data_IF_220977178020
#
_entry.id   IF_220977178020
#
_cell.length_a   1.000
_cell.length_b   1.000
_cell.length_c   1.000
_cell.angle_alpha   90.00
_cell.angle_beta   90.00
_cell.angle_gamma   90.00
#
_symmetry.space_group_name_H-M   'P 1'
#
loop_
_entity.id
_entity.type
_entity.pdbx_description
1 polymer ?
#
# COMPACT_ATOMS: atom_id res chain seq x y z
N UNK A 1 -14.01 35.69 -5.35
CA UNK A 1 -14.79 34.19 -5.02
C UNK A 1 -14.44 32.35 -4.60
N UNK A 2 -15.44 32.01 -3.73
CA UNK A 2 -15.84 31.16 -2.67
C UNK A 2 -14.56 30.06 -3.16
N UNK A 3 -14.12 29.11 -2.05
CA UNK A 3 -13.06 28.56 -2.71
C UNK A 3 -13.15 27.31 -2.93
N UNK A 4 -13.53 26.68 -3.88
CA UNK A 4 -14.22 25.23 -4.67
C UNK A 4 -13.53 24.12 -3.79
N UNK A 5 -14.32 23.46 -3.31
CA UNK A 5 -13.79 21.91 -2.34
C UNK A 5 -14.57 20.28 -2.86
N UNK A 6 -14.14 20.11 -3.58
CA UNK A 6 -14.40 18.82 -4.62
C UNK A 6 -14.90 18.05 -3.64
N UNK A 7 -16.06 17.37 -2.80
CA UNK A 7 -16.09 16.36 -2.35
C UNK A 7 -16.50 15.34 -2.74
N UNK A 8 -15.51 13.85 -2.84
CA UNK A 8 -16.30 12.79 -3.18
C UNK A 8 -16.47 11.59 -2.61
N UNK A 9 -17.55 10.79 -2.26
CA UNK A 9 -18.18 10.10 -1.71
C UNK A 9 -18.25 8.96 -1.83
N UNK A 10 -17.86 7.70 -1.27
CA UNK A 10 -18.53 6.07 -1.56
C UNK A 10 -19.17 6.02 -0.70
N UNK A 11 -20.79 5.68 -0.71
CA UNK A 11 -22.23 5.94 0.30
C UNK A 11 -22.12 4.47 1.15
N UNK A 12 -21.56 3.55 0.41
CA UNK A 12 -21.72 2.00 1.26
C UNK A 12 -20.16 1.57 2.09
N UNK A 13 -19.45 3.35 2.23
CA UNK A 13 -18.45 3.07 3.00
C UNK A 13 -18.51 3.24 4.26
N UNK A 14 -18.15 1.96 5.38
CA UNK A 14 -18.36 2.75 6.62
C UNK A 14 -19.69 2.01 7.14
N UNK A 15 -19.97 0.91 6.83
CA UNK A 15 -21.58 0.80 7.47
C UNK A 15 -22.68 1.92 6.66
N UNK A 16 -22.11 2.64 5.83
CA UNK A 16 -23.10 3.81 5.66
C UNK A 16 -23.00 5.14 5.82
N UNK A 17 -21.82 5.43 6.93
CA UNK A 17 -21.71 6.08 7.84
C UNK A 17 -21.00 7.49 6.77
N UNK A 18 -20.44 7.34 5.72
CA UNK A 18 -19.81 8.13 4.92
C UNK A 18 -20.66 9.51 4.22
N UNK A 19 -22.00 8.97 3.80
CA UNK A 19 -22.63 9.96 3.39
C UNK A 19 -23.17 10.72 4.68
N UNK A 20 -23.58 10.33 5.61
CA UNK A 20 -23.86 11.36 6.95
C UNK A 20 -23.07 12.64 7.50
N UNK A 21 -21.54 11.54 7.10
CA UNK A 21 -20.10 12.21 7.41
C UNK A 21 -19.88 13.36 6.41
N UNK A 22 -20.28 13.19 5.21
CA UNK A 22 -20.25 13.92 4.03
C UNK A 22 -21.27 15.61 3.71
N UNK A 23 -22.36 14.79 4.46
CA UNK A 23 -23.49 15.99 4.30
C UNK A 23 -23.23 16.61 5.79
N UNK A 24 -22.58 16.28 7.00
CA UNK A 24 -21.86 17.43 7.68
C UNK A 24 -21.03 17.99 7.28
N UNK A 25 -20.10 17.71 6.59
CA UNK A 25 -18.49 18.62 6.49
C UNK A 25 -19.35 19.65 5.62
N UNK A 26 -20.02 19.13 4.00
CA UNK A 26 -20.32 19.98 3.38
C UNK A 26 -21.00 21.43 4.24
N UNK A 27 -21.98 21.05 4.96
CA UNK A 27 -22.77 22.18 5.69
C UNK A 27 -21.73 23.01 6.33
N UNK A 28 -20.83 22.41 6.80
CA UNK A 28 -19.53 22.83 7.93
C UNK A 28 -18.84 24.15 6.93
N UNK A 29 -18.34 23.33 5.68
CA UNK A 29 -17.70 24.14 4.36
C UNK A 29 -18.57 25.27 3.90
N UNK A 30 -19.76 25.18 4.25
CA UNK A 30 -20.35 26.47 3.27
C UNK A 30 -20.62 27.05 4.65
N UNK A 31 -20.73 27.08 6.29
CA UNK A 31 -20.80 28.01 7.18
C UNK A 31 -19.70 28.93 6.99
N UNK A 32 -18.64 28.37 6.59
CA UNK A 32 -17.28 28.71 6.44
C UNK A 32 -16.76 29.36 5.40
N UNK A 33 -17.81 29.87 4.53
CA UNK A 33 -18.01 30.06 3.28
C UNK A 33 -16.92 29.74 2.18
N UNK A 34 -17.01 28.10 2.28
CA UNK A 34 -16.18 27.49 1.23
C UNK A 34 -17.44 27.31 0.19
N UNK A 35 -17.39 26.68 -1.28
CA UNK A 35 -18.48 26.81 -2.25
C UNK A 35 -18.22 24.92 -2.46
N UNK A 36 -18.41 24.24 -1.68
CA UNK A 36 -18.40 22.69 -1.41
C UNK A 36 -18.98 21.94 -2.54
N UNK A 37 -18.51 21.07 -3.60
CA UNK A 37 -19.27 20.10 -4.78
C UNK A 37 -19.28 19.21 -4.31
N UNK A 38 -20.61 18.11 -3.95
CA UNK A 38 -20.22 17.06 -3.66
C UNK A 38 -20.83 15.92 -4.66
N UNK A 39 -20.04 15.10 -4.84
CA UNK A 39 -20.39 13.98 -6.20
C UNK A 39 -20.04 12.47 -5.06
N UNK A 40 -21.20 11.82 -5.38
CA UNK A 40 -21.12 10.27 -4.69
C UNK A 40 -20.84 9.43 -5.71
N UNK A 41 -20.02 8.12 -5.63
CA UNK A 41 -19.70 7.08 -6.32
C UNK A 41 -20.20 5.59 -5.85
N UNK A 42 -21.53 5.25 -6.45
CA UNK A 42 -21.39 4.08 -5.68
C UNK A 42 -21.03 2.50 -6.26
N UNK A 43 -19.76 2.49 -7.09
CA UNK A 43 -18.77 1.90 -6.99
C UNK A 43 -17.03 2.14 -7.48
N UNK A 44 -16.35 1.66 -6.33
CA UNK A 44 -14.86 1.72 -6.42
C UNK A 44 -14.44 2.20 -8.31
N UNK A 45 -14.76 1.48 -9.09
CA UNK A 45 -14.47 1.69 -10.64
C UNK A 45 -14.90 2.68 -11.31
N UNK A 46 -16.01 3.08 -10.88
CA UNK A 46 -16.85 4.90 -11.17
C UNK A 46 -15.98 5.85 -10.52
N UNK A 47 -15.42 5.87 -9.56
CA UNK A 47 -14.45 7.17 -8.89
C UNK A 47 -13.33 6.79 -9.20
N UNK A 48 -12.87 5.43 -9.69
CA UNK A 48 -11.13 5.30 -10.36
C UNK A 48 -11.27 5.90 -11.47
N UNK A 49 -12.30 6.17 -12.78
CA UNK A 49 -12.71 6.85 -14.00
C UNK A 49 -12.94 7.82 -14.05
N UNK A 50 -13.48 8.30 -12.93
CA UNK A 50 -13.60 10.11 -12.43
C UNK A 50 -12.45 10.38 -12.30
N UNK A 51 -11.60 9.79 -11.42
CA UNK A 51 -9.97 10.65 -10.59
C UNK A 51 -9.24 10.78 -12.00
N UNK A 52 -8.99 9.96 -12.89
CA UNK A 52 -8.61 9.99 -14.38
C UNK A 52 -9.09 11.09 -15.73
N UNK A 53 -9.94 11.78 -14.67
CA UNK A 53 -10.56 12.22 -15.92
C UNK A 53 -11.11 13.76 -15.74
N UNK A 54 -11.29 13.88 -13.98
CA UNK A 54 -12.09 14.79 -13.54
C UNK A 54 -11.13 16.69 -14.12
N UNK A 55 -12.40 17.14 -14.07
CA UNK A 55 -11.51 18.73 -14.46
C UNK A 55 -10.29 19.39 -13.23
N UNK A 56 -9.77 19.99 -13.58
CA UNK A 56 -8.78 21.22 -12.45
C UNK A 56 -9.95 22.32 -12.13
N UNK A 57 -11.03 21.95 -11.49
CA UNK A 57 -11.96 23.28 -11.23
C UNK A 57 -12.23 23.38 -9.85
N UNK A 58 -11.30 22.82 -8.55
CA UNK A 58 -11.80 22.84 -7.73
C UNK A 58 -10.13 23.04 -7.12
N UNK A 59 -10.25 23.71 -5.82
CA UNK A 59 -8.84 24.26 -4.73
C UNK A 59 -8.52 23.21 -3.95
N UNK A 60 -9.45 22.11 -3.80
CA UNK A 60 -8.84 20.77 -2.54
C UNK A 60 -10.46 19.92 -3.07
N UNK A 61 -9.61 18.83 -2.92
CA UNK A 61 -10.03 17.87 -2.79
C UNK A 61 -10.07 16.40 -1.37
N UNK A 62 -11.32 16.50 -1.07
CA UNK A 62 -11.70 15.76 0.05
C UNK A 62 -12.20 14.54 -0.04
N UNK A 63 -11.77 13.51 0.27
CA UNK A 63 -12.40 12.01 -0.33
C UNK A 63 -12.88 11.40 1.38
N UNK A 64 -14.12 11.18 1.26
CA UNK A 64 -14.90 10.52 2.57
C UNK A 64 -15.11 8.96 2.13
N UNK A 65 -14.95 8.20 3.16
CA UNK A 65 -14.99 6.73 3.01
C UNK A 65 -13.70 5.82 3.13
N UNK A 66 -13.34 4.43 3.04
CA UNK A 66 -12.57 3.60 3.56
C UNK A 66 -11.30 3.80 2.85
N UNK A 67 -10.28 2.97 2.83
CA UNK A 67 -8.86 2.95 2.30
C UNK A 67 -8.98 2.74 1.02
N UNK A 68 -9.93 2.33 0.44
CA UNK A 68 -9.76 2.26 -0.80
C UNK A 68 -10.24 3.45 -1.50
N UNK A 69 -11.70 4.16 -1.19
CA UNK A 69 -12.29 5.32 -1.90
C UNK A 69 -11.36 6.24 -1.92
N UNK A 70 -10.45 6.35 -0.47
CA UNK A 70 -9.46 7.53 -0.26
C UNK A 70 -8.22 7.11 -0.84
N UNK A 71 -7.92 5.56 -1.61
CA UNK A 71 -6.41 5.65 -2.68
C UNK A 71 -7.25 5.86 -3.97
N UNK A 72 -8.42 5.62 -4.19
CA UNK A 72 -8.99 5.86 -5.72
C UNK A 72 -9.07 7.51 -5.86
N UNK A 73 -9.50 8.06 -4.78
CA UNK A 73 -9.05 9.74 -4.50
C UNK A 73 -8.22 10.11 -5.61
N UNK A 74 -6.99 9.89 -4.50
CA UNK A 74 -5.87 10.30 -4.61
C UNK A 74 -5.17 10.64 -5.56
N UNK A 75 -5.63 9.19 -6.90
CA UNK A 75 -4.77 9.51 -8.12
C UNK A 75 -5.54 10.71 -8.73
N UNK A 76 -6.49 11.43 -8.35
CA UNK A 76 -7.04 12.63 -8.87
C UNK A 76 -6.29 13.84 -8.27
N UNK A 77 -5.99 13.77 -7.17
CA UNK A 77 -4.96 15.12 -6.43
C UNK A 77 -3.01 14.93 -6.74
N UNK A 78 -3.14 13.93 -7.12
CA UNK A 78 -1.75 13.45 -7.76
C UNK A 78 -1.42 13.63 -8.98
N UNK A 79 -2.72 13.71 -10.08
CA UNK A 79 -2.78 14.10 -11.21
C UNK A 79 -3.04 15.07 -11.25
N UNK A 80 -3.49 16.32 -10.34
CA UNK A 80 -3.88 17.64 -10.36
C UNK A 80 -3.09 18.53 -9.64
N UNK A 81 -2.22 18.32 -9.05
CA UNK A 81 -1.51 18.92 -7.69
C UNK A 81 -2.20 19.49 -7.13
N UNK A 82 -3.18 19.31 -6.26
CA UNK A 82 -4.53 19.70 -5.49
C UNK A 82 -4.19 18.94 -4.18
N UNK A 83 -4.24 20.07 -3.10
CA UNK A 83 -4.36 19.47 -1.92
C UNK A 83 -4.98 18.30 -1.13
N UNK A 84 -4.96 17.52 -0.66
CA UNK A 84 -6.15 16.17 -0.49
C UNK A 84 -6.29 16.24 0.74
N UNK A 85 -7.15 15.80 1.43
CA UNK A 85 -8.30 15.73 2.66
C UNK A 85 -8.55 13.94 2.49
N UNK A 86 -8.33 13.38 3.11
CA UNK A 86 -8.54 12.07 3.06
C UNK A 86 -10.02 12.40 4.87
N UNK A 87 -11.22 11.79 4.26
CA UNK A 87 -12.02 11.50 5.69
C UNK A 87 -12.25 10.33 5.86
N UNK A 88 -11.62 9.93 7.29
CA UNK A 88 -11.93 8.43 7.38
C UNK A 88 -13.39 7.94 7.56
N UNK A 89 -14.32 7.05 7.40
CA UNK A 89 -15.36 6.22 7.10
C UNK A 89 -15.22 5.06 7.73
N UNK A 90 -14.08 4.53 7.09
CA UNK A 90 -14.23 2.76 7.25
C UNK A 90 -13.41 2.36 8.42
N UNK A 91 -13.32 0.71 8.36
CA UNK A 91 -13.06 0.15 9.63
C UNK A 91 -11.05 0.30 9.92
N UNK A 92 -10.71 0.43 8.51
CA UNK A 92 -9.19 0.02 8.75
C UNK A 92 -8.36 1.70 9.10
N UNK A 93 -8.91 2.68 8.12
CA UNK A 93 -8.43 3.47 7.79
C UNK A 93 -6.86 3.69 8.31
N UNK A 94 -5.95 3.00 7.73
CA UNK A 94 -4.49 2.59 7.89
C UNK A 94 -4.07 4.17 8.00
N UNK A 95 -3.92 4.52 6.70
CA UNK A 95 -3.24 5.97 5.98
C UNK A 95 -3.81 7.37 7.32
N UNK A 96 -4.83 7.44 7.48
CA UNK A 96 -5.32 8.25 7.81
C UNK A 96 -5.23 8.17 9.05
N UNK A 97 -5.19 6.85 10.22
CA UNK A 97 -4.49 6.69 10.99
C UNK A 97 -3.14 7.25 11.73
N UNK A 98 -2.14 7.38 10.28
CA UNK A 98 -0.92 7.60 10.85
C UNK A 98 -0.50 8.70 10.62
N UNK A 99 -1.48 9.88 10.51
CA UNK A 99 -1.49 11.47 10.49
C UNK A 99 -2.30 11.52 11.24
N UNK A 100 -2.89 10.91 12.39
CA UNK A 100 -4.20 11.16 13.17
C UNK A 100 -5.30 11.78 12.55
N UNK A 101 -5.72 11.82 11.21
CA UNK A 101 -6.31 12.70 10.60
C UNK A 101 -8.11 12.62 11.19
N UNK A 102 -8.93 14.17 11.21
CA UNK A 102 -9.67 14.35 12.29
C UNK A 102 -11.31 13.44 11.31
N UNK A 103 -12.09 13.09 12.32
CA UNK A 103 -13.40 12.47 11.85
C UNK A 103 -14.78 13.70 11.89
N UNK A 104 -14.64 14.25 12.94
CA UNK A 104 -15.67 15.13 13.03
C UNK A 104 -15.94 16.52 11.90
N UNK A 105 -16.88 17.58 11.77
CA UNK A 105 -17.37 17.94 10.87
C UNK A 105 -15.78 19.23 10.77
N UNK A 106 -16.09 19.80 11.83
CA UNK A 106 -15.37 21.06 12.35
C UNK A 106 -13.68 20.84 11.89
N UNK A 107 -13.18 19.68 12.44
CA UNK A 107 -11.75 19.33 12.54
C UNK A 107 -11.11 19.35 11.12
N UNK A 108 -12.18 18.54 10.44
CA UNK A 108 -11.95 18.54 8.86
C UNK A 108 -11.92 19.59 8.26
N UNK A 109 -12.59 21.32 8.78
CA UNK A 109 -12.76 22.20 7.64
C UNK A 109 -11.56 22.83 8.47
N UNK A 110 -11.13 23.20 9.78
CA UNK A 110 -10.15 23.46 10.50
C UNK A 110 -8.84 23.41 9.93
N UNK A 111 -8.71 21.74 9.61
CA UNK A 111 -7.52 21.37 8.57
C UNK A 111 -7.52 21.90 7.14
N UNK A 112 -9.03 22.18 6.73
CA UNK A 112 -8.77 22.78 5.05
C UNK A 112 -7.94 23.93 5.26
N UNK A 113 -8.04 25.11 6.18
CA UNK A 113 -7.59 26.53 6.39
C UNK A 113 -6.50 26.77 7.04
N UNK A 114 -6.17 25.70 8.37
CA UNK A 114 -5.08 25.56 8.92
C UNK A 114 -3.63 24.37 8.98
N UNK A 115 -4.02 23.40 7.77
CA UNK A 115 -3.44 22.14 8.28
C UNK A 115 -1.87 22.54 7.16
N UNK A 116 -1.03 21.46 7.78
CA UNK A 116 -0.04 21.91 6.99
C UNK A 116 -0.48 20.64 5.82
N UNK A 117 0.85 20.98 4.59
CA UNK A 117 0.63 20.34 3.27
C UNK A 117 1.94 19.91 3.15
N UNK A 118 1.56 18.51 3.38
CA UNK A 118 3.09 17.11 3.30
C UNK A 118 3.10 16.52 2.01
N UNK A 119 3.89 16.13 1.69
CA UNK A 119 4.65 15.51 0.36
C UNK A 119 4.63 14.10 0.97
N UNK A 120 3.53 13.28 0.33
CA UNK A 120 3.39 12.01 0.48
C UNK A 120 3.98 11.32 -0.74
N UNK A 121 4.09 9.99 -0.04
CA UNK A 121 4.26 9.08 -1.34
C UNK A 121 2.78 8.24 -1.71
N UNK A 122 3.16 8.02 -2.82
CA UNK A 122 2.00 6.89 -3.77
C UNK A 122 2.12 5.48 -3.87
N UNK A 123 1.78 4.72 -3.80
CA UNK A 123 1.87 3.54 -4.67
C UNK A 123 1.31 3.11 -5.49
N UNK A 124 1.63 2.54 -6.96
CA UNK A 124 1.33 1.84 -8.09
C UNK A 124 0.57 0.96 -8.15
N UNK A 125 0.19 0.34 -8.74
CA UNK A 125 0.45 -1.17 -8.95
C UNK A 125 -0.85 -1.08 -10.22
N UNK A 126 -1.10 -2.49 -10.75
CA UNK A 126 -2.16 -2.65 -11.75
C UNK A 126 -2.99 -2.10 -11.56
N UNK A 127 -3.77 -2.58 -10.12
CA UNK A 127 -5.14 -2.53 -9.84
C UNK A 127 -5.20 -1.13 -9.64
N UNK A 128 -4.28 -0.07 -9.57
CA UNK A 128 -4.70 1.71 -9.44
C UNK A 128 -3.81 1.77 -8.57
N UNK A 129 -3.45 3.11 -7.73
CA UNK A 129 -3.11 3.80 -6.61
C UNK A 129 -3.56 3.30 -5.53
N UNK A 130 -2.81 3.06 -4.66
CA UNK A 130 -2.89 2.98 -3.43
C UNK A 130 -1.47 3.34 -2.01
N UNK A 131 -2.48 4.00 -0.76
CA UNK A 131 -1.82 4.76 -0.15
C UNK A 131 -1.19 3.62 1.48
N UNK A 132 -1.95 2.98 1.40
CA UNK A 132 -1.34 2.29 2.47
C UNK A 132 -0.70 0.81 2.05
N UNK A 133 -1.20 -0.35 1.90
CA UNK A 133 -0.13 -1.27 1.06
C UNK A 133 -1.17 -2.06 -0.43
N UNK A 134 -0.19 -3.27 -0.69
CA UNK A 134 -0.94 -4.41 -1.39
C UNK A 134 -0.35 -5.17 -1.12
N UNK A 135 -1.28 -6.53 -0.96
CA UNK A 135 -0.33 -7.59 -0.92
C UNK A 135 -1.02 -8.75 -2.18
N UNK A 136 0.35 -9.68 -1.45
CA UNK A 136 0.25 -11.03 -2.31
C UNK A 136 0.25 -12.35 -1.70
N UNK A 137 -0.45 -13.58 -2.33
CA UNK A 137 -0.42 -15.05 -1.99
C UNK A 137 -1.68 -14.86 -0.86
N UNK A 138 -1.53 -15.72 0.49
CA UNK A 138 -2.49 -15.96 0.81
C UNK A 138 -3.13 -15.29 1.81
N UNK A 139 -2.71 -13.77 2.77
CA UNK A 139 -3.57 -12.59 2.74
C UNK A 139 -4.29 -12.36 1.82
N UNK A 140 -3.42 -11.88 0.66
CA UNK A 140 -4.87 -11.51 -0.59
C UNK A 140 -6.54 -12.03 -0.27
N UNK A 141 -6.02 -13.54 -0.91
CA UNK A 141 -7.08 -14.31 -0.68
C UNK A 141 -7.96 -14.79 0.39
N UNK A 142 -7.73 -13.89 1.92
CA UNK A 142 -8.06 -13.98 2.88
C UNK A 142 -8.74 -12.54 2.40
N UNK A 143 -8.41 -11.57 2.15
CA UNK A 143 -8.76 -10.11 2.71
C UNK A 143 -10.40 -10.12 1.40
N UNK A 144 -10.70 -10.73 1.08
CA UNK A 144 -11.63 -10.69 0.21
C UNK A 144 -12.79 -11.36 1.16
N UNK A 145 -12.28 -12.35 1.60
CA UNK A 145 -13.61 -13.07 2.53
C UNK A 145 -13.87 -12.52 3.57
N UNK A 146 -12.67 -11.37 4.24
CA UNK A 146 -13.02 -10.61 5.35
C UNK A 146 -13.69 -9.56 4.85
N UNK A 147 -13.95 -9.15 4.11
CA UNK A 147 -14.82 -8.40 3.44
C UNK A 147 -16.38 -8.14 3.41
N UNK A 148 -16.45 -9.91 3.33
CA UNK A 148 -18.01 -10.76 3.13
C UNK A 148 -18.31 -10.54 4.91
N UNK A 149 -17.57 -10.90 5.53
CA UNK A 149 -17.79 -10.88 7.14
C UNK A 149 -17.79 -9.54 8.02
N UNK A 150 -16.99 -8.56 7.28
CA UNK A 150 -17.74 -7.61 7.58
C UNK A 150 -18.52 -6.47 8.00
N UNK A 151 -19.75 -7.31 7.02
CA UNK A 151 -20.99 -6.78 7.21
C UNK A 151 -21.71 -7.13 8.51
N UNK A 152 -20.83 -7.47 9.65
CA UNK A 152 -21.48 -7.71 10.75
C UNK A 152 -21.05 -7.12 12.19
N UNK A 153 -21.62 -5.98 12.29
CA UNK A 153 -20.62 -4.82 13.45
C UNK A 153 -20.24 -5.61 14.70
N UNK A 154 -21.23 -6.33 15.27
CA UNK A 154 -21.62 -6.43 16.27
C UNK A 154 -20.23 -7.29 17.24
N UNK A 155 -19.39 -8.33 16.63
CA UNK A 155 -18.69 -8.96 17.28
C UNK A 155 -16.49 -9.07 16.65
N UNK A 156 -16.10 -8.29 17.08
CA UNK A 156 -14.77 -8.15 16.95
C UNK A 156 -13.98 -9.31 17.10
N UNK A 157 -14.24 -10.45 18.09
CA UNK A 157 -14.06 -11.78 18.59
C UNK A 157 -14.31 -12.76 17.40
N UNK A 158 -15.80 -12.35 17.24
CA UNK A 158 -16.07 -13.53 16.02
C UNK A 158 -15.62 -13.39 14.60
N UNK A 159 -15.30 -12.17 14.42
CA UNK A 159 -14.67 -11.77 13.08
C UNK A 159 -12.98 -12.30 13.39
N UNK A 160 -12.58 -12.04 14.43
CA UNK A 160 -11.29 -12.84 14.61
C UNK A 160 -11.17 -14.40 14.47
N UNK A 161 -12.13 -15.00 14.72
CA UNK A 161 -12.66 -16.56 14.54
C UNK A 161 -13.09 -16.37 13.19
N UNK A 162 -13.93 -15.90 12.75
CA UNK A 162 -14.17 -16.32 10.76
C UNK A 162 -12.87 -16.21 10.27
N UNK A 163 -11.90 -14.99 10.58
CA UNK A 163 -10.62 -14.86 9.98
C UNK A 163 -9.77 -16.20 10.15
N UNK A 164 -9.84 -16.99 11.14
CA UNK A 164 -9.14 -17.84 11.49
C UNK A 164 -9.65 -19.32 10.86
N UNK A 165 -11.04 -19.44 10.80
CA UNK A 165 -11.57 -20.51 10.06
C UNK A 165 -11.66 -20.13 8.94
N UNK A 166 -11.70 -19.21 8.10
CA UNK A 166 -10.93 -19.06 6.43
C UNK A 166 -9.81 -19.51 6.60
N UNK A 167 -9.10 -18.54 7.45
CA UNK A 167 -7.35 -18.65 6.57
C UNK A 167 -7.07 -20.45 7.11
N UNK A 168 -7.82 -21.30 7.84
CA UNK A 168 -7.34 -22.78 8.56
C UNK A 168 -8.31 -23.46 7.22
N UNK A 169 -9.47 -23.06 6.73
CA UNK A 169 -10.43 -23.95 6.01
C UNK A 169 -9.34 -23.88 4.22
N UNK A 170 -8.54 -22.79 4.19
CA UNK A 170 -7.69 -22.73 3.01
C UNK A 170 -6.05 -23.67 3.68
N UNK A 171 -5.75 -24.02 4.22
CA UNK A 171 -4.64 -24.64 4.95
C UNK A 171 -4.66 -25.85 3.84
N UNK A 172 -6.14 -26.38 3.04
CA UNK A 172 -5.52 -27.38 2.57
C UNK A 172 -5.34 -27.44 1.01
N UNK A 173 -5.15 -26.06 0.67
CA UNK A 173 -4.63 -25.38 -0.31
C UNK A 173 -3.78 -24.99 -0.73
N UNK A 174 -2.38 -25.78 -1.99
CA UNK A 174 -1.19 -25.50 -2.34
C UNK A 174 -1.07 -23.62 -2.01
N UNK A 175 -0.15 -23.71 -1.31
CA UNK A 175 0.30 -21.70 -1.15
C UNK A 175 1.10 -21.45 -2.47
N UNK A 176 0.49 -20.10 -2.69
CA UNK A 176 1.32 -19.56 -4.07
C UNK A 176 2.67 -19.21 -4.21
N UNK A 177 3.40 -19.39 -5.00
CA UNK A 177 4.74 -19.25 -5.09
C UNK A 177 4.76 -18.49 -5.77
N UNK A 178 5.81 -16.86 -4.73
CA UNK A 178 5.66 -15.50 -5.26
C UNK A 178 7.23 -15.52 -5.43
N UNK A 179 7.78 -15.24 -6.98
CA UNK A 179 8.93 -14.60 -7.42
C UNK A 179 8.26 -13.13 -6.79
N UNK A 180 9.98 -12.29 -6.28
CA UNK A 180 9.90 -10.93 -6.03
C UNK A 180 11.43 -10.97 -6.68
N UNK A 181 11.40 -9.29 -7.23
CA UNK A 181 12.29 -8.67 -7.42
C UNK A 181 12.30 -6.74 -7.20
N UNK A 182 13.33 -6.63 -6.27
CA UNK A 182 13.46 -5.14 -5.19
C UNK A 182 14.21 -4.55 -6.20
N UNK A 183 13.82 -2.80 -6.87
CA UNK A 183 15.08 -2.34 -7.54
C UNK A 183 15.69 -3.13 -8.49
N UNK A 184 15.51 -4.48 -9.28
CA UNK A 184 15.87 -4.59 -10.07
C UNK A 184 17.01 -6.21 -9.50
N UNK A 185 16.38 -5.88 -8.30
CA UNK A 185 17.58 -7.50 -7.71
C UNK A 185 16.37 -8.56 -7.37
N UNK A 186 16.75 -9.70 -7.75
CA UNK A 186 15.90 -10.76 -7.15
C UNK A 186 16.36 -11.15 -5.62
N UNK A 187 15.04 -11.22 -5.08
CA UNK A 187 15.21 -12.13 -3.56
C UNK A 187 15.32 -13.15 -3.82
N UNK A 188 16.03 -13.75 -2.72
CA UNK A 188 16.35 -15.39 -2.99
C UNK A 188 15.10 -16.54 -2.35
N UNK A 189 15.08 -17.30 -2.93
CA UNK A 189 14.11 -18.30 -2.77
C UNK A 189 12.77 -18.26 -3.55
N UNK A 190 11.84 -18.55 -2.53
CA UNK A 190 9.96 -18.10 -3.16
C UNK A 190 9.33 -17.44 -1.82
N UNK A 191 8.48 -16.94 -1.59
CA UNK A 191 7.34 -16.44 -0.96
C UNK A 191 5.95 -17.46 -1.00
N UNK A 192 5.67 -17.12 0.10
CA UNK A 192 4.52 -17.50 0.21
C UNK A 192 3.32 -16.31 0.59
N UNK A 193 3.87 -15.10 1.34
CA UNK A 193 3.27 -13.92 1.33
C UNK A 193 3.69 -12.93 0.86
N UNK A 194 3.55 -11.83 0.62
CA UNK A 194 4.50 -10.66 -0.19
C UNK A 194 3.57 -9.34 0.66
N UNK A 195 3.99 -8.48 1.60
CA UNK A 195 3.18 -7.16 1.40
C UNK A 195 3.86 -5.99 1.46
N UNK A 196 3.62 -5.19 0.18
CA UNK A 196 4.32 -3.54 -0.39
C UNK A 196 3.69 -2.84 0.88
N UNK A 197 4.01 -2.03 1.53
CA UNK A 197 3.63 -0.98 2.28
C UNK A 197 3.99 0.09 2.09
N UNK A 198 3.00 1.10 2.42
CA UNK A 198 3.49 2.77 2.06
C UNK A 198 3.30 3.14 3.41
N UNK A 199 2.99 2.71 4.53
CA UNK A 199 2.43 2.95 5.83
C UNK A 199 2.25 1.67 6.81
N UNK A 200 2.70 1.78 8.23
CA UNK A 200 2.92 0.48 8.75
C UNK A 200 1.14 -0.14 8.60
N UNK A 201 1.33 -1.17 8.83
CA UNK A 201 0.25 -2.51 8.10
C UNK A 201 -0.50 -2.95 9.22
N UNK A 202 -1.85 -2.72 9.39
CA UNK A 202 -2.75 -3.27 10.74
C UNK A 202 -2.37 -3.26 11.84
N UNK A 203 -2.67 -1.89 12.54
CA UNK A 203 -2.24 -1.35 13.18
C UNK A 203 -3.45 -1.90 14.47
N UNK A 204 -2.53 -2.27 15.59
CA UNK A 204 -3.02 -3.58 16.44
C UNK A 204 -3.32 -4.38 15.92
N UNK A 205 -3.31 -5.19 14.98
CA UNK A 205 -3.64 -6.63 14.55
C UNK A 205 -2.53 -7.73 13.90
N UNK A 206 -2.05 -6.91 12.98
CA UNK A 206 -1.07 -7.36 12.08
C UNK A 206 0.22 -6.77 11.85
N UNK A 207 1.06 -6.34 12.74
CA UNK A 207 2.05 -5.48 11.90
C UNK A 207 3.07 -6.01 11.21
N UNK A 208 3.09 -5.98 10.21
CA UNK A 208 4.22 -6.70 9.16
C UNK A 208 5.47 -5.75 9.13
N UNK A 209 5.26 -4.43 8.88
CA UNK A 209 6.42 -3.30 8.74
C UNK A 209 5.97 -2.06 9.27
N UNK A 210 6.39 -2.04 10.76
CA UNK A 210 5.65 -1.12 11.59
C UNK A 210 6.79 0.13 11.44
N UNK A 211 7.91 0.13 10.54
CA UNK A 211 8.70 0.98 10.29
C UNK A 211 8.44 1.84 9.04
N UNK A 212 7.14 1.11 8.31
CA UNK A 212 6.96 1.91 6.74
C UNK A 212 6.33 3.41 6.85
N UNK A 213 6.73 3.86 5.84
CA UNK A 213 6.38 5.14 6.23
C UNK A 213 6.50 6.06 4.98
N UNK A 214 5.44 6.43 5.02
CA UNK A 214 4.48 7.36 3.33
C UNK A 214 5.07 8.98 2.97
N UNK A 215 6.57 9.01 3.55
CA UNK A 215 6.85 10.36 3.58
C UNK A 215 8.96 10.45 3.28
N UNK A 216 9.48 8.63 2.73
CA UNK A 216 10.77 8.41 2.67
C UNK A 216 11.03 8.27 1.17
N UNK A 217 9.93 7.75 0.53
CA UNK A 217 10.22 7.62 -0.82
C UNK A 217 10.29 5.89 -1.50
N UNK A 218 10.30 5.25 -0.24
CA UNK A 218 10.19 3.62 -0.08
C UNK A 218 9.45 2.64 0.20
N UNK A 219 9.24 1.47 -0.21
CA UNK A 219 8.18 0.69 0.52
C UNK A 219 8.92 -0.23 1.19
N UNK A 220 8.27 -0.24 1.99
CA UNK A 220 8.60 -1.53 3.22
C UNK A 220 8.28 -2.90 2.48
N UNK A 221 8.66 -3.85 1.97
CA UNK A 221 8.33 -5.15 1.56
C UNK A 221 8.45 -6.04 2.61
N UNK A 222 7.05 -6.63 3.08
CA UNK A 222 7.73 -7.75 3.94
C UNK A 222 7.45 -8.91 3.41
N UNK A 223 8.30 -9.71 4.00
CA UNK A 223 8.43 -11.48 2.84
C UNK A 223 8.13 -12.57 3.75
N UNK A 224 7.42 -13.15 4.03
CA UNK A 224 7.38 -14.44 4.14
C UNK A 224 7.64 -15.77 3.64
N UNK A 225 8.89 -16.10 3.81
CA UNK A 225 9.15 -17.45 2.96
C UNK A 225 8.05 -18.91 2.59
N UNK A 226 7.69 -19.40 1.52
CA UNK A 226 7.32 -20.47 1.13
C UNK A 226 7.86 -21.62 1.91
N UNK A 227 6.85 -22.03 3.01
CA UNK A 227 7.00 -22.98 3.63
C UNK A 227 5.90 -24.13 4.38
N UNK A 228 5.40 -24.77 5.21
CA UNK A 228 3.89 -25.21 5.16
C UNK A 228 3.12 -24.25 5.87
N UNK A 229 2.28 -24.66 5.17
CA UNK A 229 0.85 -23.50 5.21
C UNK A 229 0.18 -23.70 6.89
N UNK A 230 0.59 -24.43 7.67
CA UNK A 230 0.98 -24.42 9.29
C UNK A 230 2.00 -23.39 9.76
N UNK A 231 2.86 -23.59 8.83
CA UNK A 231 3.91 -22.54 9.55
C UNK A 231 3.94 -21.24 9.02
N UNK A 232 3.35 -20.71 8.06
CA UNK A 232 3.14 -19.27 7.63
C UNK A 232 1.65 -18.57 8.91
N UNK A 233 1.29 -19.70 8.66
CA UNK A 233 -0.43 -19.53 9.81
C UNK A 233 0.53 -19.29 11.27
N UNK A 234 1.33 -20.04 11.57
CA UNK A 234 2.15 -19.98 13.19
C UNK A 234 2.68 -18.52 13.04
N UNK A 235 3.34 -18.19 12.13
CA UNK A 235 3.83 -17.24 11.83
C UNK A 235 3.25 -15.83 11.91
N UNK A 236 2.20 -15.74 11.27
CA UNK A 236 1.35 -14.51 11.45
C UNK A 236 0.29 -14.55 12.64
N UNK A 237 0.14 -15.82 13.30
CA UNK A 237 -0.36 -15.63 15.01
C UNK A 237 0.77 -15.10 15.55
N UNK A 238 1.87 -15.21 15.56
CA UNK A 238 2.98 -14.78 16.47
C UNK A 238 3.32 -13.44 16.71
N UNK A 239 3.16 -12.68 15.25
CA UNK A 239 3.02 -11.45 14.67
C UNK A 239 1.73 -10.64 14.95
N UNK A 240 0.84 -10.98 15.10
CA UNK A 240 -0.69 -10.69 15.74
C UNK A 240 -0.50 -10.58 17.15
N UNK A 241 0.00 -11.65 18.01
CA UNK A 241 -0.07 -11.40 19.56
C UNK A 241 0.94 -10.87 20.23
N UNK A 242 2.36 -10.09 18.90
CA UNK A 242 3.60 -9.63 19.01
C UNK A 242 4.36 -10.77 20.36
N UNK A 243 4.36 -11.42 20.07
CA UNK A 243 5.47 -13.01 20.57
C UNK A 243 6.78 -12.59 20.11
N UNK A 244 7.43 -12.71 21.57
CA UNK A 244 8.86 -12.56 21.08
C UNK A 244 9.58 -13.43 20.24
N UNK A 245 10.47 -13.11 19.23
CA UNK A 245 11.14 -13.16 18.36
C UNK A 245 10.03 -13.10 16.94
N UNK A 246 8.80 -12.85 17.11
CA UNK A 246 7.52 -12.99 15.97
C UNK A 246 8.11 -12.66 14.65
N UNK A 247 9.17 -11.77 14.50
CA UNK A 247 9.74 -10.78 13.65
C UNK A 247 10.86 -11.76 12.76
N UNK A 248 11.46 -12.28 13.88
CA UNK A 248 13.06 -13.41 13.40
C UNK A 248 12.82 -14.09 11.92
N UNK A 249 11.54 -14.65 11.62
CA UNK A 249 11.60 -15.56 10.42
C UNK A 249 10.95 -14.33 9.35
N UNK A 250 10.60 -12.92 9.69
CA UNK A 250 10.14 -11.89 8.54
C UNK A 250 11.78 -11.10 7.93
N UNK A 251 11.30 -11.18 6.54
CA UNK A 251 12.13 -10.42 5.95
C UNK A 251 11.53 -9.05 5.60
N UNK A 252 12.09 -8.02 5.73
CA UNK A 252 11.54 -6.56 5.49
C UNK A 252 12.77 -6.07 4.72
N UNK A 253 12.38 -5.74 3.64
CA UNK A 253 13.32 -5.08 2.18
C UNK A 253 12.95 -3.66 2.42
N UNK A 254 13.81 -2.69 1.51
CA UNK A 254 13.28 -1.61 1.37
C UNK A 254 13.66 -1.37 -0.48
N UNK A 255 12.45 -0.81 -0.90
CA UNK A 255 13.00 -0.33 -2.58
C UNK A 255 11.63 0.84 -2.66
N UNK A 256 12.14 0.71 -4.44
CA UNK A 256 11.31 1.84 -4.88
C UNK A 256 10.25 1.48 -5.77
N UNK A 257 11.02 -0.04 -6.61
CA UNK A 257 10.03 -0.91 -7.51
C UNK A 257 10.17 -2.16 -6.81
N UNK A 258 9.05 -2.55 -7.37
CA UNK A 258 8.76 -4.06 -6.56
C UNK A 258 7.76 -5.06 -8.21
N UNK A 259 8.57 -5.96 -8.60
CA UNK A 259 7.92 -6.95 -9.37
C UNK A 259 7.67 -8.02 -8.65
N UNK A 260 6.17 -8.07 -9.27
CA UNK A 260 5.74 -9.74 -8.25
C UNK A 260 5.66 -11.08 -9.24
N UNK A 261 5.49 -11.74 -9.40
CA UNK A 261 4.89 -13.21 -9.78
C UNK A 261 4.56 -14.15 -9.06
N UNK A 262 3.38 -13.89 -9.20
CA UNK A 262 2.39 -15.13 -8.49
C UNK A 262 2.26 -16.32 -9.30
N UNK A 263 2.72 -17.79 -8.67
CA UNK A 263 3.06 -18.85 -9.50
C UNK A 263 3.07 -18.96 -10.99
N UNK A 264 2.82 -18.77 -12.20
CA UNK A 264 3.18 -18.95 -13.39
C UNK A 264 2.81 -17.71 -13.96
N UNK A 265 1.96 -16.91 -13.22
CA UNK A 265 0.81 -15.73 -13.83
C UNK A 265 1.56 -14.73 -14.73
N UNK A 266 1.57 -13.68 -15.27
CA UNK A 266 2.33 -12.31 -15.81
C UNK A 266 2.87 -11.67 -14.55
N UNK A 267 4.24 -10.61 -14.75
CA UNK A 267 4.33 -10.75 -13.29
C UNK A 267 3.63 -9.32 -13.36
N UNK A 268 4.31 -8.27 -12.18
CA UNK A 268 3.06 -7.04 -11.75
C UNK A 268 4.46 -5.81 -11.06
N UNK A 269 4.38 -5.16 -12.38
CA UNK A 269 5.44 -3.98 -11.68
C UNK A 269 4.42 -3.09 -11.07
N UNK A 270 4.99 -2.89 -9.56
CA UNK A 270 4.65 -1.75 -8.06
C UNK A 270 5.94 -0.54 -8.41
N UNK A 271 5.09 0.53 -8.24
CA UNK A 271 6.19 1.76 -7.82
C UNK A 271 5.74 2.40 -7.44
N UNK A 272 6.84 3.12 -6.33
CA UNK A 272 6.29 4.32 -5.56
C UNK A 272 6.75 5.84 -6.21
N UNK A 273 5.73 6.26 -6.70
CA UNK A 273 5.64 8.03 -6.37
C UNK A 273 6.15 8.69 -5.40
N UNK A 274 7.49 9.26 -5.15
CA UNK A 274 8.26 9.43 -4.17
C UNK A 274 6.90 10.78 -3.85
N UNK A 275 6.74 11.40 -2.88
CA UNK A 275 6.20 13.06 -2.77
C UNK A 275 5.48 13.49 -3.16
N UNK A 276 4.62 12.56 -4.38
CA UNK A 276 3.40 13.08 -5.07
C UNK A 276 1.94 13.37 -4.66
N UNK A 277 1.77 12.77 -3.56
CA UNK A 277 0.53 13.68 -2.76
C UNK A 277 0.60 14.58 -2.24
N UNK A 278 0.06 15.78 -2.20
CA UNK A 278 -0.09 16.99 -1.81
C UNK A 278 -1.07 16.83 -0.62
N UNK A 279 -0.44 15.69 0.55
CA UNK A 279 -1.44 15.56 1.88
C UNK A 279 -1.66 16.55 2.90
N UNK A 280 -2.92 17.62 2.90
CA UNK A 280 -3.10 18.35 4.52
C UNK A 280 -3.38 17.29 5.92
N UNK A 281 -2.69 17.71 6.47
CA UNK A 281 -1.93 16.64 7.63
C UNK A 281 -1.97 17.73 8.87
N UNK A 282 -2.75 17.66 10.14
CA UNK A 282 -2.50 18.39 11.47
C UNK A 282 -1.42 19.16 11.61
N UNK A 283 -1.12 20.28 11.97
CA UNK A 283 0.27 20.68 12.18
C UNK A 283 1.43 19.83 13.00
N UNK A 284 2.51 19.73 12.18
CA UNK A 284 3.52 19.05 12.79
C UNK A 284 3.43 17.28 13.25
N UNK A 285 2.39 16.59 11.87
CA UNK A 285 1.95 15.31 11.91
C UNK A 285 3.62 14.96 11.06
N UNK A 286 4.30 15.29 10.62
CA UNK A 286 5.31 14.95 9.86
C UNK A 286 5.96 14.66 10.59
N UNK A 287 6.53 15.84 11.64
CA UNK A 287 7.70 15.73 12.61
C UNK A 287 7.29 14.47 13.33
N UNK A 288 6.22 14.25 14.10
CA UNK A 288 5.74 13.01 14.69
C UNK A 288 5.90 11.59 14.18
N UNK A 289 5.59 11.67 13.14
CA UNK A 289 5.71 10.40 12.25
C UNK A 289 7.15 9.88 12.50
N UNK A 290 8.14 10.83 12.08
CA UNK A 290 9.33 10.91 11.61
C UNK A 290 10.43 10.71 13.02
N UNK A 291 9.40 11.04 14.45
CA UNK A 291 10.20 10.65 15.73
C UNK A 291 9.62 9.29 16.06
N UNK A 292 8.27 8.95 15.76
CA UNK A 292 7.55 7.35 15.78
C UNK A 292 8.97 6.37 15.27
N UNK A 293 9.05 6.41 14.18
CA UNK A 293 9.87 5.94 12.99
C UNK A 293 11.66 5.78 13.63
N UNK A 294 12.14 6.52 13.88
CA UNK A 294 13.38 6.24 14.66
C UNK A 294 13.75 5.86 15.99
N UNK A 295 12.37 5.98 16.86
CA UNK A 295 12.37 4.59 17.97
C UNK A 295 11.59 3.70 17.73
N UNK A 296 10.85 3.28 16.53
CA UNK A 296 11.05 1.85 16.38
C UNK A 296 12.42 1.62 15.84
N UNK A 297 13.01 2.01 14.75
CA UNK A 297 14.11 1.13 14.56
C UNK A 297 15.22 1.26 15.49
N UNK A 298 15.50 1.94 17.01
CA UNK A 298 16.15 1.90 17.88
C UNK A 298 15.96 0.79 18.75
N UNK A 299 14.33 0.24 18.92
CA UNK A 299 13.36 -0.48 19.57
C UNK A 299 13.79 -2.51 18.98
N UNK A 300 13.82 -2.65 17.41
CA UNK A 300 13.60 -3.40 16.95
C UNK A 300 14.84 -3.16 15.60
N UNK A 301 15.66 -3.80 15.51
CA UNK A 301 17.00 -3.98 14.31
C UNK A 301 16.20 -4.99 13.79
N UNK A 302 15.55 -4.57 12.27
CA UNK A 302 14.62 -5.01 11.10
C UNK A 302 16.10 -5.11 10.69
N UNK A 303 16.65 -6.77 10.36
CA UNK A 303 17.87 -7.37 9.62
C UNK A 303 17.31 -7.44 8.33
N UNK A 304 17.88 -6.46 7.98
CA UNK A 304 17.14 -5.87 6.08
C UNK A 304 18.27 -6.72 5.47
N UNK A 305 17.63 -7.64 4.74
CA UNK A 305 18.49 -8.74 4.15
C UNK A 305 19.82 -7.60 3.39
N UNK A 306 21.26 -7.91 2.69
CA UNK A 306 21.50 -7.08 1.71
C UNK A 306 20.99 -7.87 0.33
N UNK A 307 20.67 -7.19 -0.39
CA UNK A 307 20.45 -7.79 -1.72
C UNK A 307 21.60 -7.70 -2.25
N UNK A 308 22.10 -8.44 -2.62
CA UNK A 308 23.43 -8.67 -3.49
C UNK A 308 23.38 -8.78 -4.70
N UNK A 309 23.44 -8.33 -5.95
CA UNK A 309 23.55 -8.45 -6.98
C UNK A 309 24.41 -9.85 -7.28
N UNK A 310 23.50 -10.60 -8.44
CA UNK A 310 24.13 -12.07 -8.34
C UNK A 310 25.67 -11.99 -9.32
N UNK A 311 26.62 -12.57 -8.33
CA UNK A 311 27.70 -12.38 -8.80
C UNK A 311 27.58 -13.03 -10.23
N UNK A 312 28.36 -12.13 -11.32
CA UNK A 312 28.22 -12.40 -12.55
C UNK A 312 29.47 -13.62 -12.93
N UNK A 313 28.14 -14.98 -12.81
CA UNK A 313 28.69 -16.07 -13.22
C UNK A 313 29.59 -15.51 -14.54
N UNK A 314 31.01 -15.97 -13.94
CA UNK A 314 32.73 -15.92 -14.88
C UNK A 314 32.31 -17.67 -15.69
N UNK A 315 31.33 -17.69 -16.52
CA UNK A 315 31.85 -18.73 -17.23
C UNK A 315 30.87 -19.09 -18.74
N UNK A 316 31.87 -18.13 -19.91
CA UNK A 316 31.77 -18.28 -21.25
C UNK A 316 32.13 -19.68 -21.56
N UNK A 317 31.84 -20.18 -22.39
CA UNK A 317 32.53 -21.74 -22.63
C UNK A 317 33.58 -20.65 -23.67
N UNK A 318 35.00 -21.43 -23.48
CA UNK A 318 36.10 -21.17 -24.36
C UNK A 318 36.22 -22.40 -25.60
N UNK A 319 35.00 -22.47 -26.27
CA UNK A 319 34.59 -22.81 -27.09
C UNK A 319 34.96 -21.93 -28.40
N UNK A 320 34.88 -21.11 -28.61
CA UNK A 320 34.61 -19.85 -29.66
C UNK A 320 35.95 -19.35 -30.35
N UNK A 321 37.65 -20.12 -29.56
CA UNK A 321 38.34 -19.42 -30.24
C UNK A 321 39.52 -20.61 -31.48
N UNK A 322 38.64 -21.48 -31.40
CA UNK A 322 39.26 -22.56 -32.65
C UNK A 322 38.99 -23.16 -33.83
N UNK A 323 37.71 -22.03 -34.22
CA UNK A 323 37.46 -22.15 -35.36
C UNK A 323 38.01 -20.61 -36.47
N UNK A 324 38.72 -19.95 -36.13
CA UNK A 324 39.28 -19.49 -36.83
C UNK A 324 40.56 -19.25 -37.64
N UNK A 325 41.47 -20.36 -37.13
CA UNK A 325 42.70 -20.66 -37.48
C UNK A 325 43.23 -21.62 -38.85
N UNK A 326 42.08 -22.19 -39.29
CA UNK A 326 41.68 -23.16 -40.38
C UNK A 326 40.70 -22.73 -41.28
N UNK A 327 41.04 -21.74 -42.05
CA UNK A 327 41.00 -20.92 -43.84
C UNK A 327 41.97 -20.02 -44.33
N UNK A 328 42.79 -20.19 -44.34
CA UNK A 328 43.67 -19.63 -45.93
C UNK A 328 44.08 -20.39 -46.79
N UNK A 329 43.75 -20.42 -48.04
CA UNK A 329 43.70 -21.08 -49.44
C UNK A 329 45.11 -21.00 -49.77
N UNK A 330 46.05 -21.54 -50.61
CA UNK A 330 47.65 -21.44 -50.20
C UNK A 330 47.46 -20.79 -51.90
N UNK A 331 48.26 -19.95 -52.36
CA UNK A 331 48.35 -18.85 -53.28
C UNK A 331 48.85 -19.98 -54.29
N UNK A 332 48.11 -19.39 -55.81
CA UNK A 332 48.44 -20.31 -57.02
C UNK A 332 49.60 -19.07 -57.33
N UNK A 333 50.79 -19.99 -57.56
CA UNK A 333 52.04 -19.62 -58.58
C UNK A 333 51.81 -20.28 -59.97
N UNK A 334 51.94 -18.86 -60.77
CA UNK A 334 52.16 -18.73 -62.59
C UNK A 334 51.91 -17.52 -63.55
#
# INVERSE_FOLDING_TARGET
MATTVQLVVTPGSGDGRALAIARAVRRELIRQGYAPRMQLFGTLSSLIRWAKRCPADFSYLVAIGGDATMSAAAEASVRLAVPYLPVPSGFGNLFTGTFEHPTDPAGVVELLGGGDVVACDVGVARSGTFLSHTSYGFLSSIQEDVEQVRRHPRQRALRMLAYYRTAAGRLSRALDSIDLEIDGMPVPGKAALVTIANVETYRGFLNLTPAASPADGLFDVCVIPRTTAARVLSQLVKVMIDAPGARDELSVFRGRAVRVRVNRRKPEDIRILAGALPLLAPAGALDRLQGRQIAMQTDAPVTTPTLHAPAASASAPAAARERRERSTPPAEVA
#
